data_IF_856498895200
#
_entry.id   IF_856498895200
#
_cell.length_a   1.000
_cell.length_b   1.000
_cell.length_c   1.000
_cell.angle_alpha   90.00
_cell.angle_beta   90.00
_cell.angle_gamma   90.00
#
_symmetry.space_group_name_H-M   'P 1'
#
loop_
_entity.id
_entity.type
_entity.pdbx_description
1 polymer ?
#
# COMPACT_ATOMS: atom_id res chain seq x y z
N UNK A 1 -0.89 -36.43 -58.85
CA UNK A 1 -0.47 -34.80 -58.49
C UNK A 1 -1.84 -34.90 -57.68
N UNK A 2 -1.76 -34.67 -56.43
CA UNK A 2 -2.98 -34.06 -55.47
C UNK A 2 -3.31 -32.75 -55.84
N UNK A 3 -4.56 -32.51 -56.12
CA UNK A 3 -5.46 -30.94 -55.81
C UNK A 3 -5.24 -30.72 -54.40
N UNK A 4 -4.26 -29.94 -53.96
CA UNK A 4 -4.87 -29.24 -52.75
C UNK A 4 -6.19 -28.02 -53.15
N UNK A 5 -7.32 -28.69 -52.52
CA UNK A 5 -8.55 -28.12 -52.40
C UNK A 5 -8.18 -26.72 -51.54
N UNK A 6 -8.18 -25.83 -52.27
CA UNK A 6 -8.79 -24.37 -51.63
C UNK A 6 -10.03 -24.58 -50.57
N UNK A 7 -9.43 -24.77 -49.25
CA UNK A 7 -10.78 -24.61 -48.52
C UNK A 7 -11.16 -22.96 -48.45
N UNK A 8 -12.22 -22.63 -48.97
CA UNK A 8 -12.60 -21.35 -49.39
C UNK A 8 -13.10 -21.03 -48.15
N UNK A 9 -12.62 -20.64 -47.06
CA UNK A 9 -13.06 -19.34 -45.94
C UNK A 9 -14.36 -18.26 -46.47
N UNK A 10 -15.64 -19.00 -45.51
CA UNK A 10 -16.79 -18.32 -45.69
C UNK A 10 -16.54 -17.26 -45.29
N UNK A 11 -17.47 -16.51 -45.25
CA UNK A 11 -18.27 -14.84 -44.41
C UNK A 11 -17.91 -15.12 -42.94
N UNK A 12 -18.35 -15.67 -42.30
CA UNK A 12 -18.74 -16.28 -41.09
C UNK A 12 -17.48 -16.37 -40.37
N UNK A 13 -16.44 -17.38 -41.10
CA UNK A 13 -15.02 -17.61 -40.63
C UNK A 13 -14.39 -16.28 -40.61
N UNK A 14 -14.25 -15.05 -41.75
CA UNK A 14 -13.90 -14.27 -41.52
C UNK A 14 -14.06 -13.44 -41.02
N UNK A 15 -15.20 -12.74 -40.57
CA UNK A 15 -16.26 -11.95 -39.67
C UNK A 15 -14.99 -12.85 -38.43
N UNK A 16 -14.92 -14.10 -37.67
CA UNK A 16 -14.90 -14.79 -36.45
C UNK A 16 -13.20 -14.04 -36.28
N UNK A 17 -12.74 -14.56 -37.17
CA UNK A 17 -11.04 -13.83 -37.51
C UNK A 17 -10.77 -12.53 -37.31
N UNK A 18 -11.44 -11.95 -38.25
CA UNK A 18 -11.15 -9.97 -37.45
C UNK A 18 -11.76 -9.84 -36.61
N UNK A 19 -12.79 -10.68 -36.30
CA UNK A 19 -12.85 -10.23 -34.27
C UNK A 19 -11.78 -10.55 -33.61
N UNK A 20 -11.42 -12.12 -33.38
CA UNK A 20 -10.27 -12.78 -32.66
C UNK A 20 -8.64 -11.73 -32.45
N UNK A 21 -9.05 -11.37 -34.03
CA UNK A 21 -7.61 -10.34 -33.99
C UNK A 21 -7.32 -9.56 -33.32
N UNK A 22 -8.96 -8.71 -33.53
CA UNK A 22 -9.13 -7.33 -32.59
C UNK A 22 -9.32 -7.82 -31.58
N UNK A 23 -9.91 -8.81 -30.83
CA UNK A 23 -9.87 -8.76 -29.33
C UNK A 23 -8.19 -9.21 -28.29
N UNK A 24 -7.75 -9.68 -29.19
CA UNK A 24 -6.40 -9.77 -28.65
C UNK A 24 -5.37 -8.59 -28.94
N UNK A 25 -5.85 -7.74 -28.99
CA UNK A 25 -5.29 -6.45 -29.39
C UNK A 25 -5.75 -5.44 -28.46
N UNK A 26 -6.55 -5.74 -27.56
CA UNK A 26 -7.66 -5.17 -26.64
C UNK A 26 -6.59 -5.68 -25.06
N UNK A 27 -5.85 -4.97 -24.78
CA UNK A 27 -4.76 -4.70 -23.41
C UNK A 27 -6.07 -4.48 -22.18
N UNK A 28 -5.77 -5.10 -21.20
CA UNK A 28 -6.60 -5.01 -20.31
C UNK A 28 -5.97 -5.40 -18.32
N UNK A 29 -5.80 -6.04 -18.03
CA UNK A 29 -5.03 -5.68 -16.99
C UNK A 29 -3.78 -7.28 -16.93
N UNK A 30 -2.59 -7.42 -17.06
CA UNK A 30 -1.75 -8.10 -16.40
C UNK A 30 -0.36 -8.15 -15.90
N UNK A 31 0.00 -8.79 -15.11
CA UNK A 31 1.02 -8.99 -14.49
C UNK A 31 2.27 -8.25 -14.70
N UNK A 32 2.65 -7.43 -13.73
CA UNK A 32 3.82 -7.32 -14.39
C UNK A 32 4.94 -7.07 -13.22
N UNK A 33 6.43 -6.77 -13.38
CA UNK A 33 7.48 -7.15 -12.83
C UNK A 33 8.30 -5.59 -12.82
N UNK A 34 8.43 -5.26 -11.91
CA UNK A 34 9.12 -3.91 -11.77
C UNK A 34 11.19 -4.21 -12.26
N UNK A 35 11.39 -3.25 -13.00
CA UNK A 35 12.61 -3.50 -13.64
C UNK A 35 13.83 -2.13 -12.96
N UNK A 36 12.64 -1.17 -12.75
CA UNK A 36 13.60 0.21 -12.26
C UNK A 36 12.49 0.91 -11.50
N UNK A 37 12.86 1.92 -10.34
CA UNK A 37 11.54 3.08 -9.76
C UNK A 37 12.51 4.25 -9.96
N UNK A 38 11.65 4.95 -10.39
CA UNK A 38 11.97 6.58 -10.24
C UNK A 38 11.29 7.26 -9.63
N UNK A 39 11.73 7.27 -7.87
CA UNK A 39 11.08 8.03 -6.88
C UNK A 39 10.41 9.39 -7.07
N UNK A 40 11.69 10.66 -7.73
CA UNK A 40 11.29 11.38 -8.26
C UNK A 40 9.85 11.71 -9.17
N UNK A 41 9.74 10.84 -9.78
CA UNK A 41 9.21 10.93 -11.11
C UNK A 41 7.45 10.25 -11.06
N UNK A 42 7.95 9.39 -9.77
CA UNK A 42 6.80 8.67 -9.14
C UNK A 42 6.22 7.58 -10.60
N UNK A 43 7.40 6.33 -11.27
CA UNK A 43 7.34 5.92 -12.40
C UNK A 43 8.20 4.58 -12.30
N UNK A 44 7.64 3.68 -12.96
CA UNK A 44 8.27 2.40 -12.85
C UNK A 44 8.81 2.48 -14.22
N UNK A 45 9.84 1.63 -14.63
CA UNK A 45 9.91 0.44 -15.46
C UNK A 45 9.49 -1.08 -15.43
N UNK A 46 8.77 -1.72 -16.39
CA UNK A 46 8.53 -2.77 -16.05
C UNK A 46 8.60 -3.64 -17.17
N UNK A 47 8.92 -4.95 -16.98
CA UNK A 47 8.03 -6.20 -17.63
C UNK A 47 7.39 -6.93 -17.96
N UNK A 48 6.51 -7.64 -18.61
CA UNK A 48 5.34 -8.78 -18.25
C UNK A 48 5.92 -9.97 -18.30
N UNK A 49 5.89 -10.94 -17.33
CA UNK A 49 6.37 -12.41 -17.38
C UNK A 49 5.10 -13.03 -18.05
N UNK A 50 3.83 -12.64 -18.60
CA UNK A 50 3.35 -13.62 -19.32
C UNK A 50 3.80 -13.30 -20.41
N UNK A 51 3.80 -13.97 -21.69
CA UNK A 51 3.79 -14.01 -22.57
C UNK A 51 2.99 -13.86 -23.96
N UNK A 52 2.56 -13.25 -24.69
CA UNK A 52 1.42 -13.99 -25.69
C UNK A 52 1.58 -14.85 -26.04
N UNK A 53 0.62 -15.24 -27.34
CA UNK A 53 0.89 -16.19 -28.24
C UNK A 53 0.53 -16.42 -29.30
N UNK A 54 1.16 -16.05 -30.46
CA UNK A 54 0.59 -16.36 -32.22
C UNK A 54 0.69 -17.28 -32.66
N UNK A 55 -0.50 -17.82 -33.54
CA UNK A 55 -0.04 -19.22 -34.69
C UNK A 55 1.37 -18.74 -35.47
N UNK A 56 1.77 -20.05 -35.51
CA UNK A 56 2.98 -20.22 -36.71
C UNK A 56 2.79 -20.64 -38.01
N UNK A 57 1.64 -20.72 -38.23
CA UNK A 57 0.66 -21.00 -39.34
C UNK A 57 0.79 -22.48 -40.02
N UNK A 58 1.82 -23.15 -38.80
CA UNK A 58 1.49 -24.79 -38.94
C UNK A 58 0.68 -25.37 -38.09
N UNK A 59 0.02 -24.46 -37.47
CA UNK A 59 -1.50 -25.05 -36.51
C UNK A 59 -0.55 -24.98 -35.01
N UNK A 60 0.54 -24.98 -34.98
CA UNK A 60 0.86 -24.63 -33.09
C UNK A 60 1.05 -23.25 -33.32
N UNK A 61 1.30 -22.92 -31.60
CA UNK A 61 1.27 -21.72 -30.82
C UNK A 61 3.02 -21.20 -30.93
N UNK A 62 3.86 -20.28 -30.87
CA UNK A 62 5.12 -19.51 -30.57
C UNK A 62 4.74 -18.80 -29.43
N UNK A 63 5.63 -18.15 -28.76
CA UNK A 63 5.45 -17.10 -27.45
C UNK A 63 6.08 -16.32 -28.26
N UNK A 64 5.09 -14.92 -27.68
CA UNK A 64 5.01 -13.54 -28.42
C UNK A 64 5.50 -13.04 -26.82
N UNK A 65 7.19 -12.43 -26.85
CA UNK A 65 7.34 -11.89 -25.30
C UNK A 65 6.29 -10.11 -25.80
N UNK A 66 5.78 -9.34 -25.02
CA UNK A 66 6.04 -8.51 -25.03
C UNK A 66 6.96 -7.30 -24.44
N UNK A 67 6.91 -5.89 -25.25
CA UNK A 67 8.18 -5.00 -25.09
C UNK A 67 8.46 -4.81 -23.35
N UNK A 68 9.38 -4.43 -23.01
CA UNK A 68 9.56 -3.64 -21.78
C UNK A 68 8.99 -2.46 -21.59
N UNK A 69 8.20 -1.85 -20.94
CA UNK A 69 7.41 -0.68 -20.98
C UNK A 69 8.35 0.31 -19.89
N UNK A 70 8.28 1.17 -20.04
CA UNK A 70 9.08 2.30 -19.16
C UNK A 70 8.45 3.46 -18.63
N UNK A 71 8.89 4.14 -17.82
CA UNK A 71 7.69 5.58 -17.13
C UNK A 71 6.39 5.29 -16.76
N UNK A 72 6.34 3.81 -16.50
CA UNK A 72 4.68 3.47 -16.10
C UNK A 72 3.98 4.42 -14.71
N UNK A 73 3.39 5.08 -15.05
CA UNK A 73 2.58 5.86 -13.58
C UNK A 73 2.04 4.94 -12.76
N UNK A 74 2.88 5.26 -11.37
CA UNK A 74 2.41 4.02 -10.20
C UNK A 74 0.45 4.58 -9.48
N UNK A 75 -0.23 3.67 -9.65
CA UNK A 75 -1.32 4.38 -8.67
C UNK A 75 -0.99 3.73 -7.39
N UNK A 76 -1.28 4.83 -6.37
CA UNK A 76 -1.40 4.40 -5.27
C UNK A 76 -2.58 4.60 -4.64
N UNK A 77 -2.96 3.62 -3.79
CA UNK A 77 -4.54 4.21 -3.27
C UNK A 77 -4.55 5.40 -2.73
N UNK A 78 -5.39 6.57 -2.55
CA UNK A 78 -5.43 7.80 -2.10
C UNK A 78 -6.75 8.37 -2.50
N UNK A 79 -6.54 9.39 -1.56
CA UNK A 79 -7.56 9.92 -1.20
C UNK A 79 -7.83 11.76 -0.81
N UNK A 80 -7.98 12.55 -2.00
CA UNK A 80 -7.76 13.91 -1.25
C UNK A 80 -5.97 13.96 -1.18
N UNK A 81 -6.20 14.57 0.01
CA UNK A 81 -4.71 14.92 0.92
C UNK A 81 -3.69 13.86 1.44
N UNK A 82 -4.58 12.74 1.40
CA UNK A 82 -3.79 11.19 1.99
C UNK A 82 -3.44 9.85 0.87
N UNK A 83 -2.51 9.59 1.26
CA UNK A 83 -2.14 8.08 0.08
C UNK A 83 -1.58 7.52 0.96
N UNK A 84 -1.46 6.44 0.57
CA UNK A 84 -0.28 4.84 1.29
C UNK A 84 0.45 4.87 0.00
N UNK A 85 1.80 4.82 0.13
CA UNK A 85 2.64 4.59 -0.73
C UNK A 85 3.59 3.64 -0.05
N UNK A 86 4.39 2.39 -1.35
CA UNK A 86 5.10 1.97 -1.18
C UNK A 86 6.44 2.53 -1.44
N UNK A 87 7.37 1.65 -0.72
CA UNK A 87 9.01 1.77 -2.09
C UNK A 87 9.03 0.89 -2.17
N UNK A 88 9.50 0.87 -3.60
CA UNK A 88 9.28 0.02 -4.50
C UNK A 88 11.12 -0.35 -5.44
N UNK A 89 11.07 -2.06 -5.25
CA UNK A 89 12.38 -2.46 -6.18
C UNK A 89 12.31 -3.31 -7.19
N UNK A 90 13.26 -2.79 -7.96
CA UNK A 90 13.45 -3.98 -8.67
C UNK A 90 13.44 -5.86 -8.72
N UNK A 91 12.39 -5.89 -9.15
CA UNK A 91 11.99 -7.96 -8.83
C UNK A 91 10.25 -7.46 -8.02
N UNK A 92 10.11 -6.29 -7.60
CA UNK A 92 8.49 -6.50 -7.32
C UNK A 92 7.92 -6.35 -8.48
N UNK A 93 6.57 -6.93 -7.55
CA UNK A 93 5.19 -7.36 -8.78
C UNK A 93 4.34 -6.75 -8.70
N UNK A 94 3.55 -6.81 -9.50
CA UNK A 94 1.93 -5.86 -9.25
C UNK A 94 1.48 -6.03 -11.01
N UNK A 95 0.50 -5.34 -11.30
CA UNK A 95 -0.14 -5.48 -11.97
C UNK A 95 -0.38 -4.19 -13.14
N UNK A 96 0.20 -4.48 -14.49
CA UNK A 96 -0.52 -2.98 -15.42
C UNK A 96 -1.94 -3.41 -15.24
N UNK A 97 -3.08 -2.02 -15.60
CA UNK A 97 -4.28 -1.65 -15.75
C UNK A 97 -4.33 -0.70 -16.79
N UNK A 98 -4.61 -0.92 -17.79
CA UNK A 98 -4.65 -0.26 -18.94
C UNK A 98 -6.24 0.23 -19.66
N UNK A 99 -5.51 1.93 -19.41
CA UNK A 99 -6.74 2.77 -19.47
C UNK A 99 -7.49 3.02 -20.76
N UNK A 100 -9.01 2.84 -20.75
CA UNK A 100 -9.76 2.76 -22.31
C UNK A 100 -9.16 3.86 -23.01
N UNK A 101 -8.77 4.83 -22.85
CA UNK A 101 -7.98 5.94 -23.58
C UNK A 101 -6.59 6.58 -23.01
N UNK A 102 -5.75 7.08 -23.82
CA UNK A 102 -4.29 7.41 -23.84
C UNK A 102 -4.74 8.54 -22.61
N UNK A 103 -4.24 8.63 -21.15
CA UNK A 103 -4.09 9.42 -20.46
C UNK A 103 -2.70 10.25 -20.20
N UNK A 104 -1.69 10.07 -20.87
CA UNK A 104 -0.34 11.07 -20.71
C UNK A 104 -1.16 12.40 -20.62
N UNK A 105 -1.69 13.17 -21.73
CA UNK A 105 -1.97 14.38 -21.11
C UNK A 105 -3.18 14.67 -19.79
N UNK A 106 -3.99 13.91 -19.43
CA UNK A 106 -4.30 13.86 -18.29
C UNK A 106 -3.68 13.68 -17.08
N UNK A 107 -2.47 12.98 -17.17
CA UNK A 107 -1.42 13.23 -16.07
C UNK A 107 -0.65 14.30 -15.72
N UNK A 108 -0.32 15.14 -16.86
CA UNK A 108 0.10 16.57 -17.30
C UNK A 108 -0.48 17.40 -16.10
N UNK A 109 -1.44 17.89 -16.52
CA UNK A 109 -2.35 18.67 -15.91
C UNK A 109 -3.69 18.68 -15.03
N UNK A 110 -4.16 17.22 -15.22
CA UNK A 110 -5.21 16.64 -14.51
C UNK A 110 -6.72 16.90 -15.26
N UNK A 111 -6.72 17.77 -15.83
CA UNK A 111 -7.79 18.55 -16.78
C UNK A 111 -8.35 17.93 -17.57
N UNK A 112 -9.82 18.34 -17.94
CA UNK A 112 -10.46 17.35 -18.98
C UNK A 112 -9.92 18.23 -20.61
N UNK A 113 -9.41 16.69 -21.17
CA UNK A 113 -8.96 17.28 -22.52
C UNK A 113 -9.43 15.94 -23.33
N UNK A 114 -8.81 16.07 -24.85
CA UNK A 114 -9.28 15.23 -25.50
C UNK A 114 -8.03 13.69 -25.29
N UNK A 115 -7.91 12.79 -25.22
CA UNK A 115 -6.89 11.67 -25.20
C UNK A 115 -5.83 11.70 -26.56
N UNK A 116 -5.90 12.47 -27.71
CA UNK A 116 -4.77 12.51 -28.48
C UNK A 116 -4.65 12.08 -29.93
N UNK A 117 -5.21 10.47 -29.63
CA UNK A 117 -5.76 9.46 -30.37
C UNK A 117 -6.71 8.70 -30.32
N UNK A 118 -6.85 7.84 -30.89
CA UNK A 118 -8.09 6.72 -31.23
C UNK A 118 -7.79 5.29 -30.77
N UNK A 119 -6.47 5.65 -30.01
CA UNK A 119 -6.41 3.69 -29.27
C UNK A 119 -7.08 3.72 -28.38
N UNK A 120 -7.41 2.53 -28.18
CA UNK A 120 -8.15 1.87 -26.63
C UNK A 120 -7.51 0.36 -26.20
N UNK A 121 -7.14 0.78 -25.23
CA UNK A 121 -6.55 -0.68 -24.30
C UNK A 121 -5.48 -0.71 -24.93
N UNK A 122 -4.63 0.57 -25.50
CA UNK A 122 -3.02 0.62 -25.91
C UNK A 122 -2.35 0.11 -24.62
N UNK A 123 -0.98 -0.04 -24.86
CA UNK A 123 0.19 -0.48 -24.08
C UNK A 123 0.69 1.01 -23.75
N UNK A 124 0.72 2.18 -24.27
CA UNK A 124 0.81 3.40 -23.67
C UNK A 124 -0.10 3.71 -22.57
N UNK A 125 -1.23 3.03 -22.57
CA UNK A 125 -2.43 3.67 -21.93
C UNK A 125 -2.11 3.38 -19.95
N UNK A 126 -0.99 2.27 -19.82
CA UNK A 126 -0.70 1.57 -18.97
C UNK A 126 -0.93 2.79 -17.69
N UNK A 127 -1.18 1.55 -16.48
CA UNK A 127 -0.68 1.87 -15.05
C UNK A 127 -0.40 1.06 -14.19
N UNK A 128 0.67 1.09 -13.08
CA UNK A 128 0.79 0.22 -12.48
C UNK A 128 0.67 -0.08 -11.19
N UNK A 129 -0.18 -1.16 -10.75
CA UNK A 129 -0.44 -1.04 -8.98
C UNK A 129 -0.03 -2.34 -8.74
N UNK A 130 0.96 -1.48 -7.39
CA UNK A 130 1.53 -2.76 -6.82
C UNK A 130 0.77 -3.60 -5.94
N UNK A 131 1.36 -4.79 -5.46
CA UNK A 131 0.58 -5.87 -4.79
C UNK A 131 0.20 -7.39 -5.48
N UNK A 132 0.28 -7.09 -6.80
CA UNK A 132 -0.23 -8.65 -6.93
C UNK A 132 1.33 -9.48 -7.53
N UNK A 133 0.92 -10.36 -6.75
CA UNK A 133 2.44 -11.63 -6.49
C UNK A 133 1.89 -12.79 -6.68
N UNK A 134 2.99 -13.79 -7.52
CA UNK A 134 2.98 -15.01 -7.66
C UNK A 134 2.67 -15.76 -6.69
N UNK A 135 3.38 -15.19 -5.61
CA UNK A 135 2.72 -15.73 -3.91
C UNK A 135 2.70 -14.78 -3.46
N UNK A 136 1.04 -15.66 -3.43
CA UNK A 136 0.00 -14.69 -2.19
C UNK A 136 0.88 -14.63 -0.68
N UNK A 137 0.89 -13.35 -0.05
CA UNK A 137 1.18 -13.74 1.67
C UNK A 137 0.18 -14.18 2.19
N UNK A 138 0.71 -15.65 2.98
CA UNK A 138 -0.27 -15.84 3.84
C UNK A 138 -0.56 -15.00 4.49
N UNK A 139 -2.20 -14.73 5.07
CA UNK A 139 -2.42 -13.94 5.87
C UNK A 139 -1.51 -14.17 7.64
N UNK A 140 -0.91 -13.30 7.39
CA UNK A 140 -0.25 -13.21 8.99
C UNK A 140 -1.10 -13.10 9.92
N UNK A 141 -2.15 -13.25 10.05
CA UNK A 141 -3.40 -13.11 11.40
C UNK A 141 -4.31 -13.49 10.94
N UNK A 142 -5.10 -14.05 12.17
CA UNK A 142 -6.58 -14.66 11.08
C UNK A 142 -7.53 -13.66 12.03
N UNK A 143 -7.30 -12.66 12.94
CA UNK A 143 -7.70 -11.57 13.68
C UNK A 143 -7.18 -10.16 13.52
N UNK A 144 -6.26 -9.89 13.15
CA UNK A 144 -5.81 -8.48 13.14
C UNK A 144 -5.51 -7.88 11.42
N UNK A 145 -5.82 -7.01 11.62
CA UNK A 145 -5.11 -6.01 10.53
C UNK A 145 -3.85 -5.91 10.85
N UNK A 146 -2.64 -6.21 9.53
CA UNK A 146 -1.37 -5.88 9.28
C UNK A 146 -1.24 -4.98 8.30
N UNK A 147 -0.02 -3.95 8.45
CA UNK A 147 -0.34 -2.73 8.08
C UNK A 147 1.93 -2.80 8.07
N UNK A 148 2.43 -2.94 6.86
CA UNK A 148 3.67 -2.77 7.22
C UNK A 148 4.33 -3.73 6.37
N UNK A 149 5.90 -4.08 7.46
CA UNK A 149 6.90 -5.52 6.37
C UNK A 149 6.04 -6.85 6.47
N UNK A 150 6.02 -7.37 5.38
CA UNK A 150 5.59 -8.89 4.93
C UNK A 150 6.47 -9.64 5.95
N UNK A 151 7.88 -9.36 6.26
CA UNK A 151 8.35 -10.50 6.67
C UNK A 151 9.21 -9.87 8.05
N UNK A 152 8.77 -8.84 8.74
CA UNK A 152 9.79 -8.21 9.89
C UNK A 152 8.27 -7.74 10.81
N UNK A 153 8.01 -8.39 11.62
CA UNK A 153 6.88 -8.16 12.59
C UNK A 153 7.22 -6.83 13.56
N UNK A 154 8.10 -6.58 13.70
CA UNK A 154 8.60 -5.76 14.51
C UNK A 154 8.53 -3.85 13.36
N UNK A 155 8.14 -4.21 12.03
CA UNK A 155 8.26 -3.27 11.03
C UNK A 155 6.72 -3.11 10.84
N UNK A 156 5.22 -3.41 11.36
CA UNK A 156 3.90 -3.62 11.64
C UNK A 156 3.02 -2.83 12.18
N UNK A 157 2.42 -2.47 11.60
CA UNK A 157 1.02 -1.66 12.62
C UNK A 157 0.24 -2.73 12.75
N UNK A 158 -0.31 -3.42 14.18
CA UNK A 158 -1.37 -4.70 14.07
C UNK A 158 -2.33 -4.22 14.75
N UNK A 159 -3.48 -4.03 14.09
CA UNK A 159 -4.89 -3.65 14.68
C UNK A 159 -5.62 -5.19 15.19
N UNK A 160 -5.25 -4.83 16.51
CA UNK A 160 -6.14 -6.08 16.91
C UNK A 160 -7.35 -5.94 17.56
N UNK A 161 -8.85 -6.04 17.63
CA UNK A 161 -9.69 -5.11 17.91
C UNK A 161 -9.62 -4.47 18.88
N UNK A 162 -9.53 -4.28 19.79
CA UNK A 162 -9.41 -3.08 21.07
C UNK A 162 -8.00 -2.50 20.90
N UNK A 163 -6.96 -2.98 20.18
CA UNK A 163 -5.73 -2.66 20.63
C UNK A 163 -4.84 -2.62 19.52
N UNK A 164 -4.27 -1.37 19.33
CA UNK A 164 -3.48 -0.97 18.22
C UNK A 164 -1.72 -1.23 18.94
N UNK A 165 -1.09 -1.63 17.91
CA UNK A 165 0.30 -2.43 18.36
C UNK A 165 1.46 -1.60 17.16
N UNK A 166 2.04 -0.94 17.74
CA UNK A 166 3.38 -0.32 17.09
C UNK A 166 4.36 -1.21 17.17
N UNK A 167 4.51 -2.18 15.89
CA UNK A 167 5.53 -3.37 16.16
C UNK A 167 4.68 -4.75 16.62
N UNK A 168 4.31 -5.41 16.06
CA UNK A 168 3.79 -6.71 16.43
C UNK A 168 4.00 -7.73 17.42
N UNK A 169 3.45 -8.03 18.51
CA UNK A 169 3.72 -8.55 19.54
C UNK A 169 4.91 -7.07 21.03
N UNK A 170 4.89 -6.06 20.54
CA UNK A 170 4.75 -5.23 21.16
C UNK A 170 4.52 -5.15 22.51
N UNK A 171 4.79 -5.43 23.40
CA UNK A 171 4.80 -5.46 24.65
C UNK A 171 4.04 -4.02 25.28
N UNK A 172 4.97 -2.85 24.73
CA UNK A 172 4.30 -2.10 25.12
C UNK A 172 3.77 -1.12 24.28
N UNK A 173 2.30 -0.93 24.68
CA UNK A 173 1.11 -0.02 24.01
C UNK A 173 1.83 1.45 23.06
N UNK A 174 0.97 2.11 22.36
CA UNK A 174 0.76 3.25 21.59
C UNK A 174 0.05 4.54 22.98
N UNK A 175 0.92 5.17 23.95
CA UNK A 175 0.22 6.13 24.43
C UNK A 175 -0.66 6.74 23.93
N UNK A 176 -2.24 6.94 24.20
CA UNK A 176 -3.20 7.77 23.64
C UNK A 176 -3.24 8.83 24.05
N UNK A 177 -3.29 10.18 23.56
CA UNK A 177 -3.51 11.57 23.99
C UNK A 177 -4.83 11.01 25.24
N UNK A 178 -4.26 11.61 26.67
CA UNK A 178 -4.96 11.28 28.02
C UNK A 178 -4.66 10.09 28.66
N UNK A 179 -3.78 8.84 27.79
CA UNK A 179 -3.35 7.64 28.91
C UNK A 179 -2.49 8.34 29.61
N UNK A 180 -2.59 7.46 30.90
CA UNK A 180 -1.30 7.97 31.96
C UNK A 180 -0.10 6.75 31.33
N UNK A 181 1.45 6.97 31.14
CA UNK A 181 2.29 6.30 30.89
C UNK A 181 2.88 5.05 32.11
N UNK A 182 3.41 4.17 31.36
CA UNK A 182 3.42 3.23 33.03
C UNK A 182 4.81 4.42 33.61
N UNK A 183 5.56 4.97 33.48
CA UNK A 183 6.50 6.20 34.10
C UNK A 183 5.66 6.92 34.97
N UNK A 184 4.43 7.60 34.68
CA UNK A 184 3.43 8.28 35.40
C UNK A 184 3.07 7.55 36.81
N UNK A 185 2.70 6.00 36.18
CA UNK A 185 2.14 5.41 36.99
C UNK A 185 2.84 5.46 38.26
N UNK A 186 4.05 4.80 37.84
CA UNK A 186 5.07 4.29 39.19
C UNK A 186 5.48 5.84 39.87
N UNK A 187 5.49 6.65 38.89
CA UNK A 187 5.67 7.92 39.82
C UNK A 187 4.70 8.22 40.57
N UNK A 188 3.48 8.37 40.29
CA UNK A 188 2.39 8.32 41.03
C UNK A 188 2.21 7.37 42.73
N UNK A 189 2.58 6.12 42.28
CA UNK A 189 2.86 5.16 42.80
C UNK A 189 4.03 5.53 43.94
N UNK A 190 5.22 6.32 43.31
CA UNK A 190 6.33 6.66 44.46
C UNK A 190 5.81 8.05 45.25
N UNK A 191 4.97 8.84 44.61
CA UNK A 191 5.03 10.48 45.60
C UNK A 191 3.44 9.61 46.33
N UNK A 192 2.56 8.91 46.47
CA UNK A 192 1.97 8.80 47.08
C UNK A 192 2.65 7.99 48.32
N UNK A 193 3.50 6.92 47.97
CA UNK A 193 3.96 6.18 49.59
C UNK A 193 5.01 7.20 50.21
N UNK A 194 5.28 8.23 49.33
CA UNK A 194 6.43 9.28 50.03
C UNK A 194 5.45 9.90 51.18
N UNK A 195 4.59 10.31 49.99
CA UNK A 195 3.39 11.53 51.32
C UNK A 195 2.76 10.52 52.56
N UNK A 196 2.23 9.25 52.49
CA UNK A 196 2.68 8.47 53.25
C UNK A 196 3.49 8.14 54.39
N UNK A 197 4.56 7.98 54.23
CA UNK A 197 5.66 7.96 54.73
C UNK A 197 5.55 9.44 55.47
N UNK A 198 5.43 10.74 54.90
CA UNK A 198 5.33 11.85 56.02
C UNK A 198 4.36 11.84 56.69
N UNK A 199 3.12 11.32 56.72
CA UNK A 199 2.12 11.29 57.16
C UNK A 199 2.01 10.64 58.85
N UNK A 200 2.88 9.58 58.33
CA UNK A 200 3.52 8.68 59.25
C UNK A 200 4.26 9.74 60.77
N UNK A 201 5.80 10.46 60.10
CA UNK A 201 6.34 10.84 60.73
C UNK A 201 5.55 11.98 61.35
N UNK A 202 4.39 12.84 60.96
CA UNK A 202 3.79 13.94 61.21
C UNK A 202 3.01 13.30 62.33
N UNK A 203 2.47 12.06 62.22
CA UNK A 203 1.58 11.27 63.87
C UNK A 203 2.86 11.08 64.58
N UNK A 204 3.97 11.21 64.68
CA UNK A 204 4.91 10.93 65.49
C UNK A 204 5.47 12.06 66.46
N UNK A 205 6.23 13.20 65.30
CA UNK A 205 6.65 14.33 65.64
C UNK A 205 5.93 15.63 65.41
N UNK A 206 4.74 15.17 65.28
CA UNK A 206 3.79 16.77 65.13
C UNK A 206 4.32 17.50 64.32
N UNK A 207 3.50 18.90 63.59
CA UNK A 207 3.65 19.60 62.70
C UNK A 207 4.30 19.59 61.26
N UNK A 208 4.41 18.54 60.50
CA UNK A 208 5.24 18.64 59.07
C UNK A 208 3.71 18.58 58.60
N UNK A 209 3.82 19.45 57.61
CA UNK A 209 3.13 19.61 56.61
C UNK A 209 2.88 18.90 55.27
N UNK A 210 1.96 17.76 54.96
CA UNK A 210 2.32 16.92 53.83
C UNK A 210 1.66 17.63 53.00
N UNK A 211 2.37 17.61 51.76
CA UNK A 211 2.24 17.95 50.17
C UNK A 211 1.00 16.97 49.56
N UNK A 212 -0.17 17.76 48.64
CA UNK A 212 -1.24 17.06 48.24
C UNK A 212 -0.56 16.60 46.92
N UNK A 213 -1.02 14.82 46.38
CA UNK A 213 -0.43 14.50 45.62
C UNK A 213 -1.19 15.28 44.55
N UNK A 214 -0.47 15.96 43.24
CA UNK A 214 -1.11 16.56 42.15
C UNK A 214 -2.12 15.09 41.69
N UNK A 215 -3.12 16.18 40.93
CA UNK A 215 -4.45 15.24 40.17
C UNK A 215 -4.24 14.95 38.90
N UNK A 216 -3.19 15.44 38.10
CA UNK A 216 -3.39 15.34 36.80
C UNK A 216 -1.70 14.99 36.46
N UNK A 217 -0.86 14.45 37.45
CA UNK A 217 0.46 13.97 37.31
C UNK A 217 0.11 13.19 35.88
N UNK A 218 0.98 13.23 35.45
CA UNK A 218 1.00 11.74 34.06
C UNK A 218 0.12 11.82 32.87
N UNK A 219 -0.58 12.96 32.87
CA UNK A 219 -1.79 12.68 31.76
C UNK A 219 -0.72 13.56 30.91
N UNK A 220 -0.44 12.42 29.74
CA UNK A 220 -0.27 12.82 28.33
C UNK A 220 -1.40 13.84 27.97
N UNK A 221 -1.59 15.40 28.33
CA UNK A 221 -2.53 15.93 27.80
C UNK A 221 -2.52 16.92 27.25
N UNK A 222 -3.68 16.89 26.55
CA UNK A 222 -3.73 18.33 25.48
C UNK A 222 -3.67 19.49 26.46
N UNK A 223 -2.44 19.82 25.92
CA UNK A 223 -1.69 21.66 26.06
C UNK A 223 -1.93 21.42 27.36
N UNK A 224 -0.66 21.43 28.57
CA UNK A 224 -0.46 22.28 29.43
C UNK A 224 -0.87 23.41 29.71
N UNK A 225 -2.08 23.69 30.36
CA UNK A 225 -1.84 25.12 30.07
C UNK A 225 -0.73 25.66 30.70
N UNK A 226 -0.47 26.54 30.45
CA UNK A 226 0.78 27.23 30.15
C UNK A 226 0.73 28.20 31.71
N UNK A 227 1.58 26.92 32.65
CA UNK A 227 1.94 28.01 33.80
C UNK A 227 2.53 29.21 33.53
N UNK A 228 1.85 30.21 33.04
CA UNK A 228 1.81 31.95 33.19
C UNK A 228 2.55 31.75 34.17
N UNK A 229 3.81 31.73 34.70
CA UNK A 229 4.42 32.61 35.70
C UNK A 229 4.05 34.22 35.87
N UNK A 230 3.49 34.21 36.79
CA UNK A 230 3.21 35.69 37.00
C UNK A 230 4.56 36.59 37.22
#
# INVERSE_FOLDING_TARGET
>A
MSEQATEEITLDQLIQLALDARLAEVHVAVPARVTAFDRAAGTVDVTIPVNGMIPDGSGNFVSDPYPALKSIPIQYPRCGKFSITFPLEAGDTGRLVFCERNIGGWLTNGQPQDAGDVGMHTLDGAVFEPGLSPTAPAATSASALLVGSATDAKGRIACKGAALELGEGATKGVILAGDKTSADTTMAAFITATIAAFTTIQGTIGAVVVPTAPTDFGKNGSGSASTKAL
#
